data_IF_068011637525
#
_entry.id   IF_068011637525
#
_cell.length_a   1.000
_cell.length_b   1.000
_cell.length_c   1.000
_cell.angle_alpha   90.00
_cell.angle_beta   90.00
_cell.angle_gamma   90.00
#
_symmetry.space_group_name_H-M   'P 1'
#
loop_
_entity.id
_entity.type
_entity.pdbx_description
1 polymer ?
#
# COMPACT_ATOMS: atom_id res chain seq x y z
N UNK A 1 -16.67 -5.24 14.63
CA UNK A 1 -16.83 -6.05 14.42
C UNK A 1 -15.60 -7.01 14.07
N UNK A 2 -15.95 -8.51 14.23
CA UNK A 2 -15.04 -9.63 13.87
C UNK A 2 -15.65 -10.39 12.71
N UNK A 3 -14.95 -10.19 11.55
CA UNK A 3 -16.23 -11.04 10.54
C UNK A 3 -15.39 -12.51 10.12
N UNK A 4 -14.59 -12.72 10.43
CA UNK A 4 -13.83 -14.04 10.56
C UNK A 4 -13.36 -14.64 11.89
N UNK A 5 -13.73 -14.69 13.20
CA UNK A 5 -14.03 -15.07 14.12
C UNK A 5 -12.68 -16.30 14.36
N UNK A 6 -12.89 -17.29 13.62
CA UNK A 6 -11.96 -17.94 13.61
C UNK A 6 -10.52 -18.01 13.00
N UNK A 7 -10.13 -17.29 12.44
CA UNK A 7 -8.80 -16.78 11.62
C UNK A 7 -8.01 -15.38 12.73
N UNK A 8 -8.97 -14.43 12.28
CA UNK A 8 -8.75 -13.21 13.02
C UNK A 8 -8.39 -13.05 14.80
N UNK A 9 -8.99 -14.43 15.02
CA UNK A 9 -8.35 -14.75 16.60
C UNK A 9 -8.27 -15.62 16.76
N UNK A 10 -7.45 -16.46 16.08
CA UNK A 10 -6.67 -17.53 16.01
C UNK A 10 -5.25 -17.51 17.39
N UNK A 11 -5.29 -18.57 17.54
CA UNK A 11 -4.51 -18.41 19.29
C UNK A 11 -2.85 -18.61 18.12
N UNK A 12 -1.82 -17.79 18.79
CA UNK A 12 -0.01 -18.17 18.02
C UNK A 12 -0.12 -19.42 17.66
N UNK A 13 0.14 -20.36 18.39
CA UNK A 13 0.25 -21.78 18.22
C UNK A 13 -0.82 -22.59 17.04
N UNK A 14 -1.83 -22.25 17.45
CA UNK A 14 -2.84 -22.95 16.09
C UNK A 14 -2.80 -22.20 14.76
N UNK A 15 -2.28 -21.02 14.79
CA UNK A 15 -1.77 -20.04 13.65
C UNK A 15 -0.84 -20.51 12.90
N UNK A 16 0.52 -20.57 13.72
CA UNK A 16 1.68 -21.08 13.29
C UNK A 16 1.51 -22.56 12.75
N UNK A 17 0.88 -23.46 13.11
CA UNK A 17 0.37 -24.86 12.96
C UNK A 17 -0.39 -24.60 11.31
N UNK A 18 -1.42 -24.00 11.49
CA UNK A 18 -2.26 -23.52 9.86
C UNK A 18 -1.08 -23.47 8.98
N UNK A 19 -0.31 -22.17 9.47
CA UNK A 19 0.50 -21.83 8.40
C UNK A 19 2.23 -22.94 7.90
N UNK A 20 2.09 -23.85 9.02
CA UNK A 20 2.90 -24.90 8.66
C UNK A 20 2.30 -25.68 7.71
N UNK A 21 1.23 -26.39 8.04
CA UNK A 21 0.08 -27.01 7.22
C UNK A 21 0.11 -26.54 5.24
N UNK A 22 -0.23 -25.37 5.01
CA UNK A 22 0.17 -24.41 4.33
C UNK A 22 1.05 -24.12 3.45
N UNK A 23 2.14 -24.13 4.15
CA UNK A 23 3.50 -23.82 3.49
C UNK A 23 4.00 -25.08 3.16
N UNK A 24 3.53 -26.19 3.93
CA UNK A 24 4.38 -27.48 3.20
C UNK A 24 3.66 -27.97 2.03
N UNK A 25 2.35 -27.78 2.19
CA UNK A 25 1.49 -28.04 0.68
C UNK A 25 1.72 -27.03 -0.75
N UNK A 26 2.09 -25.84 -0.29
CA UNK A 26 2.75 -24.72 -1.04
C UNK A 26 3.92 -25.10 -1.71
N UNK A 27 4.72 -25.39 -0.97
CA UNK A 27 6.54 -26.22 -1.47
C UNK A 27 6.28 -27.07 -2.43
N UNK A 28 5.38 -28.09 -2.06
CA UNK A 28 5.21 -29.53 -2.51
C UNK A 28 4.29 -29.21 -4.32
N UNK A 29 3.36 -27.74 -3.82
CA UNK A 29 3.00 -27.51 -5.33
C UNK A 29 3.33 -27.04 -6.38
N UNK A 30 4.36 -25.90 -5.60
CA UNK A 30 5.33 -24.88 -6.44
C UNK A 30 6.70 -25.79 -7.03
N UNK A 31 7.45 -27.05 -6.15
CA UNK A 31 8.13 -27.69 -6.76
C UNK A 31 7.80 -28.25 -7.98
N UNK A 32 6.37 -28.88 -8.02
CA UNK A 32 5.71 -29.75 -8.80
C UNK A 32 4.93 -29.22 -10.19
N UNK A 33 4.81 -27.98 -9.90
CA UNK A 33 3.93 -27.52 -10.78
C UNK A 33 4.82 -25.97 -11.73
N UNK A 34 5.90 -25.77 -10.86
CA UNK A 34 6.13 -24.30 -11.04
C UNK A 34 8.13 -25.02 -11.24
N UNK A 35 8.72 -24.77 -13.01
CA UNK A 35 9.88 -25.13 -13.17
C UNK A 35 10.94 -23.98 -12.62
N UNK A 36 10.24 -22.70 -12.77
CA UNK A 36 11.22 -21.66 -12.16
C UNK A 36 11.61 -22.20 -10.73
N UNK A 37 10.72 -22.54 -9.73
CA UNK A 37 10.49 -22.77 -8.54
C UNK A 37 11.50 -23.86 -7.85
N UNK A 38 11.18 -24.56 -8.93
CA UNK A 38 12.13 -25.97 -9.11
C UNK A 38 13.40 -25.83 -9.16
N UNK A 39 13.64 -25.48 -10.36
CA UNK A 39 15.17 -24.92 -10.79
C UNK A 39 15.66 -24.28 -9.73
N UNK A 40 15.61 -23.40 -8.77
CA UNK A 40 15.96 -22.17 -8.12
C UNK A 40 15.90 -23.15 -6.90
N UNK A 41 15.04 -23.97 -6.44
CA UNK A 41 15.08 -24.85 -4.87
C UNK A 41 16.32 -25.98 -5.14
N UNK A 42 16.27 -26.81 -6.78
CA UNK A 42 17.93 -27.77 -7.03
C UNK A 42 19.19 -26.67 -6.83
N UNK A 43 18.80 -25.49 -7.55
CA UNK A 43 20.30 -24.69 -7.10
C UNK A 43 20.78 -24.70 -5.69
N UNK A 44 19.78 -24.53 -5.35
CA UNK A 44 20.19 -24.15 -3.59
C UNK A 44 20.24 -25.62 -2.80
N UNK A 45 20.12 -26.75 -3.62
CA UNK A 45 19.89 -28.30 -2.84
C UNK A 45 18.68 -28.45 -2.06
N UNK A 46 17.72 -27.88 -2.03
CA UNK A 46 16.29 -27.78 -1.35
C UNK A 46 15.74 -28.72 -2.17
N UNK A 47 15.01 -29.71 -1.38
CA UNK A 47 13.79 -30.24 -1.58
C UNK A 47 12.59 -29.96 -0.94
N UNK A 48 11.33 -30.30 -1.37
CA UNK A 48 10.33 -30.27 -0.28
C UNK A 48 10.40 -31.22 1.06
N UNK A 49 10.68 -31.82 1.02
CA UNK A 49 11.23 -32.90 2.33
C UNK A 49 11.69 -31.99 3.54
N UNK A 50 12.40 -31.16 2.90
CA UNK A 50 13.43 -30.32 3.77
C UNK A 50 12.40 -28.83 4.77
N UNK A 51 11.08 -28.82 4.18
CA UNK A 51 10.20 -28.41 4.93
C UNK A 51 9.21 -29.03 5.57
N UNK A 52 9.34 -28.55 7.25
CA UNK A 52 8.51 -29.36 7.94
C UNK A 52 7.47 -28.67 8.71
N UNK A 53 7.67 -27.46 8.33
CA UNK A 53 7.35 -26.14 9.27
C UNK A 53 7.14 -24.89 8.90
N UNK A 54 6.63 -23.57 9.26
CA UNK A 54 7.00 -22.24 8.99
C UNK A 54 8.18 -21.78 9.35
N UNK A 55 8.77 -22.26 10.32
CA UNK A 55 10.30 -21.81 10.86
C UNK A 55 11.36 -22.40 9.52
N UNK A 56 10.89 -23.44 8.74
CA UNK A 56 11.73 -23.93 7.64
C UNK A 56 11.57 -22.88 6.28
N UNK A 57 10.97 -21.67 6.34
CA UNK A 57 10.81 -20.55 5.12
C UNK A 57 12.06 -20.26 4.89
N UNK A 58 12.52 -20.14 6.34
CA UNK A 58 14.36 -19.35 6.23
C UNK A 58 15.22 -19.60 4.97
N UNK A 59 14.87 -21.33 4.70
CA UNK A 59 15.45 -22.35 3.67
C UNK A 59 15.40 -21.63 2.53
N UNK A 60 14.23 -21.56 2.14
CA UNK A 60 13.63 -20.74 0.93
C UNK A 60 13.80 -19.71 0.18
N UNK A 61 14.19 -19.83 -1.44
CA UNK A 61 14.76 -18.75 -1.96
C UNK A 61 14.14 -17.33 -1.71
N UNK A 62 14.26 -16.61 -2.17
CA UNK A 62 13.55 -14.92 -2.30
C UNK A 62 13.23 -15.14 -3.61
N UNK A 63 11.96 -14.33 -3.96
CA UNK A 63 11.66 -14.23 -5.28
C UNK A 63 11.52 -12.44 -5.36
N UNK A 64 11.83 -12.01 -6.61
CA UNK A 64 12.32 -10.53 -6.91
C UNK A 64 11.29 -10.56 -7.81
N UNK A 65 11.08 -8.93 -8.11
CA UNK A 65 10.18 -8.84 -8.79
C UNK A 65 10.86 -8.88 -10.83
N UNK A 66 11.86 -8.79 -10.73
CA UNK A 66 13.05 -9.37 -11.75
C UNK A 66 12.57 -10.77 -12.56
N UNK A 67 12.74 -11.41 -11.01
CA UNK A 67 12.36 -13.05 -11.59
C UNK A 67 10.90 -13.12 -12.05
N UNK A 68 10.14 -12.25 -11.67
CA UNK A 68 8.80 -12.94 -12.06
C UNK A 68 9.00 -12.28 -13.75
N UNK A 69 9.72 -11.23 -13.70
CA UNK A 69 9.46 -10.73 -15.67
C UNK A 69 10.19 -11.43 -16.24
N UNK A 70 10.98 -12.22 -15.58
CA UNK A 70 11.76 -13.24 -16.77
C UNK A 70 11.11 -14.45 -17.09
N UNK A 71 10.48 -14.67 -16.16
CA UNK A 71 9.30 -15.79 -16.56
C UNK A 71 7.90 -15.52 -17.20
N UNK A 72 7.58 -14.04 -17.43
CA UNK A 72 6.35 -13.64 -17.91
C UNK A 72 6.27 -14.56 -18.97
N UNK A 73 5.00 -14.92 -19.14
CA UNK A 73 3.49 -14.77 -18.60
C UNK A 73 3.64 -15.39 -17.54
N UNK A 74 3.40 -16.63 -17.80
CA UNK A 74 2.97 -17.50 -17.28
C UNK A 74 3.82 -18.63 -16.40
N UNK A 75 5.02 -18.71 -16.26
CA UNK A 75 5.93 -19.32 -16.09
C UNK A 75 6.08 -19.06 -14.37
N UNK A 76 4.94 -18.66 -13.59
CA UNK A 76 4.60 -18.90 -12.13
C UNK A 76 3.44 -19.22 -12.03
N UNK A 77 2.60 -19.72 -12.80
CA UNK A 77 1.14 -20.77 -13.48
C UNK A 77 1.57 -22.05 -12.22
N UNK A 78 0.77 -22.23 -11.14
CA UNK A 78 0.84 -23.29 -10.37
C UNK A 78 -0.11 -24.58 -10.16
N UNK A 79 -1.35 -23.77 -11.58
CA UNK A 79 -2.10 -24.62 -11.73
C UNK A 79 -2.66 -24.62 -13.53
N UNK A 80 -3.67 -25.43 -14.16
CA UNK A 80 -3.66 -25.32 -15.39
C UNK A 80 -4.44 -23.78 -16.10
N UNK A 81 -3.97 -23.31 -16.75
CA UNK A 81 -4.47 -21.89 -17.23
C UNK A 81 -6.03 -21.88 -17.59
N UNK A 82 -6.25 -23.14 -17.78
CA UNK A 82 -8.16 -23.21 -17.97
C UNK A 82 -8.73 -23.16 -16.67
N UNK A 83 -8.46 -22.98 -15.54
CA UNK A 83 -8.19 -23.22 -14.10
C UNK A 83 -8.80 -20.85 -13.72
N UNK A 84 -7.70 -20.75 -14.64
CA UNK A 84 -8.11 -19.33 -14.49
C UNK A 84 -8.68 -18.76 -15.36
N UNK A 85 -9.65 -17.87 -14.12
CA UNK A 85 -10.77 -16.83 -14.53
C UNK A 85 -10.43 -15.93 -14.27
N UNK A 86 -8.98 -14.91 -14.34
CA UNK A 86 -9.41 -13.16 -13.87
C UNK A 86 -7.30 -13.50 -14.19
N UNK A 87 -7.23 -12.17 -14.63
CA UNK A 87 -5.21 -11.91 -14.36
C UNK A 87 -5.61 -10.29 -14.31
N UNK A 88 -4.72 -9.49 -13.79
CA UNK A 88 -4.13 -8.66 -13.21
C UNK A 88 -2.90 -8.38 -13.72
N UNK A 89 -2.44 -7.23 -14.27
CA UNK A 89 -1.06 -6.50 -14.31
C UNK A 89 -0.42 -5.20 -13.64
N UNK A 90 0.82 -5.39 -13.40
CA UNK A 90 1.59 -4.07 -12.60
C UNK A 90 1.66 -3.19 -13.75
N UNK A 91 1.30 -1.87 -13.22
CA UNK A 91 1.17 -1.10 -13.79
C UNK A 91 2.40 0.11 -14.51
N UNK A 92 3.22 -1.01 -14.91
CA UNK A 92 4.84 -0.30 -15.26
C UNK A 92 5.30 0.04 -16.78
N UNK A 93 5.30 0.92 -16.89
CA UNK A 93 5.26 1.79 -18.16
C UNK A 93 6.78 1.71 -18.96
N UNK A 94 8.20 0.81 -18.51
CA UNK A 94 9.18 1.00 -19.18
C UNK A 94 9.71 -0.22 -19.04
N UNK A 95 8.95 -1.66 -18.65
CA UNK A 95 9.47 -3.09 -19.03
C UNK A 95 8.23 -4.07 -18.82
N UNK A 96 8.61 -5.71 -19.11
CA UNK A 96 7.50 -6.07 -19.35
C UNK A 96 6.81 -5.89 -17.50
N UNK A 97 5.71 -6.39 -17.66
CA UNK A 97 4.80 -6.37 -16.43
C UNK A 97 4.92 -7.25 -15.46
N UNK A 98 4.41 -7.43 -14.36
CA UNK A 98 4.24 -8.72 -13.81
C UNK A 98 2.71 -9.03 -13.60
N UNK A 99 2.87 -10.36 -14.07
CA UNK A 99 1.19 -11.01 -14.02
C UNK A 99 0.96 -11.62 -12.86
N UNK A 100 -0.16 -11.57 -12.78
CA UNK A 100 -0.77 -12.14 -11.50
C UNK A 100 -2.53 -12.62 -12.23
N UNK A 101 -2.58 -13.88 -11.76
CA UNK A 101 -3.25 -15.07 -11.84
C UNK A 101 -4.08 -15.49 -11.10
N UNK A 102 -5.72 -15.60 -11.02
CA UNK A 102 -6.37 -15.53 -10.02
C UNK A 102 -7.65 -17.23 -10.71
N UNK A 103 -7.44 -18.04 -9.58
CA UNK A 103 -8.41 -19.16 -9.77
C UNK A 103 -9.77 -18.49 -9.35
N UNK A 104 -11.00 -19.66 -9.66
CA UNK A 104 -12.17 -18.66 -8.95
C UNK A 104 -11.71 -18.63 -7.28
N UNK A 105 -11.10 -19.77 -6.76
CA UNK A 105 -10.85 -19.24 -5.61
C UNK A 105 -10.04 -18.66 -5.22
N UNK A 106 -8.95 -18.07 -5.70
CA UNK A 106 -8.23 -17.09 -5.87
C UNK A 106 -8.94 -15.85 -5.15
N UNK A 107 -10.39 -15.68 -6.46
CA UNK A 107 -11.05 -14.43 -6.14
C UNK A 107 -11.78 -14.20 -4.79
N UNK A 108 -12.46 -15.48 -4.67
CA UNK A 108 -13.34 -15.87 -3.56
C UNK A 108 -11.92 -15.72 -2.27
N UNK A 109 -10.95 -16.27 -2.04
CA UNK A 109 -9.54 -15.41 -1.13
C UNK A 109 -9.95 -13.68 -0.73
N UNK A 110 -9.32 -13.29 -2.35
CA UNK A 110 -9.90 -11.61 -2.64
C UNK A 110 -10.90 -11.47 -1.88
N UNK A 111 -11.81 -11.79 -2.10
CA UNK A 111 -13.31 -10.94 -1.76
C UNK A 111 -13.16 -11.23 -0.01
N UNK A 112 -13.23 -12.14 0.55
CA UNK A 112 -12.62 -12.53 1.97
C UNK A 112 -11.77 -11.62 2.44
N UNK A 113 -10.61 -11.46 2.60
CA UNK A 113 -9.79 -10.49 2.83
C UNK A 113 -10.02 -9.21 2.94
N UNK A 114 -10.83 -9.00 1.72
CA UNK A 114 -11.17 -7.45 1.87
C UNK A 114 -12.83 -7.51 2.40
N UNK A 115 -13.92 -8.43 2.37
CA UNK A 115 -14.17 -7.97 3.52
C UNK A 115 -14.43 -7.99 4.93
N UNK A 116 -13.06 -8.72 5.25
CA UNK A 116 -12.48 -8.02 6.80
C UNK A 116 -11.97 -7.03 6.51
N UNK A 117 -10.88 -6.94 5.61
CA UNK A 117 -10.99 -5.27 5.66
C UNK A 117 -11.69 -3.99 6.41
N UNK A 118 -12.52 -4.25 5.43
CA UNK A 118 -14.09 -3.05 5.51
C UNK A 118 -14.84 -3.41 7.04
N UNK A 119 -15.19 -4.56 7.16
CA UNK A 119 -15.46 -4.99 8.38
C UNK A 119 -14.65 -4.73 9.88
N UNK A 120 -13.47 -4.74 10.14
CA UNK A 120 -11.92 -4.08 10.62
C UNK A 120 -12.59 -2.86 11.01
N UNK A 121 -12.94 -1.75 9.88
CA UNK A 121 -13.15 -0.10 9.89
C UNK A 121 -14.70 -0.34 10.16
N UNK A 122 -15.03 -1.21 10.75
CA UNK A 122 -16.48 -0.96 10.76
C UNK A 122 -17.97 -1.05 10.05
N UNK A 123 -17.22 -1.44 8.68
CA UNK A 123 -18.19 -1.21 7.77
C UNK A 123 -19.16 -2.57 7.56
N UNK A 124 -20.71 -2.64 7.24
CA UNK A 124 -21.31 -4.02 7.13
C UNK A 124 -22.61 -3.85 6.22
N UNK A 125 -23.50 -4.48 5.83
CA UNK A 125 -24.33 -4.97 4.71
C UNK A 125 -25.22 -3.67 4.66
N UNK A 126 -25.24 -2.66 5.73
CA UNK A 126 -26.17 -1.43 5.56
C UNK A 126 -25.55 -0.21 4.94
N UNK A 127 -24.15 -0.77 4.42
CA UNK A 127 -23.20 0.66 4.20
C UNK A 127 -23.50 0.41 2.50
N UNK A 128 -23.22 2.27 2.00
CA UNK A 128 -22.76 2.32 0.42
C UNK A 128 -22.09 2.65 0.10
N UNK A 129 -20.50 1.67 -0.48
CA UNK A 129 -19.25 1.79 -0.61
C UNK A 129 -19.26 2.48 -2.13
N UNK A 130 -18.96 3.66 -1.55
CA UNK A 130 -17.96 4.17 -3.01
C UNK A 130 -16.81 3.71 -3.48
N UNK A 131 -16.37 3.33 -4.66
CA UNK A 131 -15.02 2.48 -5.09
C UNK A 131 -14.72 3.66 -6.06
N UNK A 132 -13.76 4.89 -5.82
CA UNK A 132 -13.04 5.64 -6.74
C UNK A 132 -12.07 5.12 -6.76
N UNK A 133 -10.91 4.01 -6.41
CA UNK A 133 -10.07 3.63 -7.23
C UNK A 133 -10.10 3.08 -8.59
N UNK A 134 -9.38 3.27 -9.43
CA UNK A 134 -9.28 2.83 -10.88
C UNK A 134 -9.55 1.52 -11.01
N UNK A 135 -10.83 1.08 -12.01
CA UNK A 135 -10.78 -0.14 -12.32
C UNK A 135 -10.06 -0.71 -13.64
N UNK A 136 -10.44 -2.23 -13.65
CA UNK A 136 -9.73 -2.57 -14.74
C UNK A 136 -8.58 -3.47 -14.42
N UNK A 137 -7.28 -3.52 -14.97
CA UNK A 137 -6.06 -3.83 -14.81
C UNK A 137 -5.49 -3.80 -13.52
N UNK A 138 -5.89 -2.68 -12.92
CA UNK A 138 -5.49 -2.05 -11.51
C UNK A 138 -6.19 -2.69 -10.41
N UNK A 139 -5.60 -3.10 -9.77
CA UNK A 139 -6.42 -4.31 -8.46
C UNK A 139 -7.42 -3.76 -7.56
N UNK A 140 -6.92 -2.49 -7.45
CA UNK A 140 -7.54 -1.82 -5.73
C UNK A 140 -9.17 -1.70 -6.58
N UNK A 141 -9.67 -1.56 -7.62
CA UNK A 141 -11.03 -1.20 -8.08
C UNK A 141 -11.68 -2.57 -7.67
N UNK A 142 -11.48 -3.49 -8.48
CA UNK A 142 -12.20 -4.60 -8.37
C UNK A 142 -11.53 -5.58 -6.60
N UNK A 143 -10.59 -5.46 -6.45
CA UNK A 143 -10.59 -6.23 -4.88
C UNK A 143 -11.26 -5.31 -4.02
N UNK A 144 -11.75 -4.31 -3.90
CA UNK A 144 -12.67 -3.46 -2.99
C UNK A 144 -14.04 -3.75 -3.71
N UNK A 145 -14.54 -3.97 -5.02
CA UNK A 145 -15.89 -4.34 -5.38
C UNK A 145 -16.14 -5.70 -5.05
N UNK A 146 -15.15 -6.70 -4.73
CA UNK A 146 -15.40 -7.90 -4.46
C UNK A 146 -15.68 -7.94 -3.00
N UNK A 147 -14.80 -7.45 -2.24
CA UNK A 147 -14.64 -7.31 -0.34
C UNK A 147 -16.08 -6.64 -0.40
N UNK A 148 -16.76 -5.44 -0.91
CA UNK A 148 -17.84 -4.62 -0.38
C UNK A 148 -19.07 -5.76 -0.89
N UNK A 149 -19.16 -6.30 -2.25
CA UNK A 149 -20.32 -7.29 -2.25
C UNK A 149 -20.17 -8.52 -1.56
N UNK A 150 -18.97 -9.34 -0.76
CA UNK A 150 -18.86 -10.27 0.29
C UNK A 150 -19.59 -9.71 1.39
N UNK A 151 -19.62 -8.62 1.87
CA UNK A 151 -19.76 -8.01 2.93
C UNK A 151 -21.40 -8.05 3.02
N UNK A 152 -21.74 -7.67 1.76
CA UNK A 152 -23.36 -7.48 1.49
C UNK A 152 -23.46 -6.06 1.27
N UNK A 153 -22.47 -4.81 1.10
CA UNK A 153 -22.72 -3.64 1.47
C UNK A 153 -23.45 -3.42 -0.29
N UNK A 154 -24.02 -2.55 -0.24
CA UNK A 154 -24.14 -1.53 -1.96
C UNK A 154 -23.14 -1.01 -2.59
N UNK A 155 -22.45 -1.61 -3.42
CA UNK A 155 -21.40 -1.05 -4.19
C UNK A 155 -21.89 -0.26 -5.28
N UNK A 156 -20.91 1.36 -5.38
CA UNK A 156 -20.95 2.16 -6.05
C UNK A 156 -19.97 2.02 -7.03
N UNK A 157 -19.72 1.61 -8.35
CA UNK A 157 -18.18 1.39 -8.68
C UNK A 157 -17.55 2.34 -10.17
N UNK A 158 -17.76 3.72 -9.27
CA UNK A 158 -17.36 5.06 -10.09
C UNK A 158 -16.32 4.74 -10.80
N UNK A 159 -15.19 4.32 -10.31
CA UNK A 159 -13.78 4.58 -10.58
C UNK A 159 -13.13 6.02 -10.06
N UNK A 160 -11.82 5.96 -10.65
CA UNK A 160 -11.61 7.55 -10.12
C UNK A 160 -11.76 8.28 -11.38
N UNK A 161 -11.39 10.22 -11.00
CA UNK A 161 -12.00 10.70 -11.98
C UNK A 161 -13.47 11.26 -11.66
N UNK A 162 -13.30 12.28 -12.44
CA UNK A 162 -14.91 13.07 -12.75
C UNK A 162 -15.20 13.76 -11.29
N UNK A 163 -14.15 14.43 -10.87
CA UNK A 163 -14.88 14.28 -9.10
C UNK A 163 -15.92 15.22 -8.50
N UNK A 164 -16.50 16.11 -9.79
CA UNK A 164 -17.70 16.82 -9.67
C UNK A 164 -19.20 15.39 -9.29
N UNK A 165 -18.57 14.72 -10.70
CA UNK A 165 -19.52 13.20 -10.18
C UNK A 165 -19.59 12.51 -9.05
N UNK A 166 -18.47 12.45 -8.74
CA UNK A 166 -18.50 11.81 -7.09
C UNK A 166 -18.94 12.42 -6.36
N UNK A 167 -18.89 13.40 -6.66
CA UNK A 167 -19.68 14.31 -5.45
C UNK A 167 -20.90 14.04 -5.26
N UNK A 168 -22.26 14.34 -6.76
CA UNK A 168 -23.29 13.99 -7.21
C UNK A 168 -23.23 12.62 -7.07
N UNK A 169 -22.85 11.68 -7.18
CA UNK A 169 -23.28 10.35 -6.44
C UNK A 169 -23.37 10.50 -5.20
N UNK A 170 -22.01 10.94 -4.18
CA UNK A 170 -22.48 10.90 -3.14
C UNK A 170 -23.58 10.65 -2.19
N UNK A 171 -23.76 12.36 -2.76
CA UNK A 171 -25.26 12.56 -2.08
C UNK A 171 -26.26 12.05 -2.90
N UNK A 172 -26.44 11.32 -3.76
CA UNK A 172 -27.56 11.01 -4.73
C UNK A 172 -28.14 9.68 -4.26
N UNK A 173 -26.41 8.66 -4.23
CA UNK A 173 -26.90 7.70 -3.60
C UNK A 173 -26.91 7.21 -2.13
N UNK A 174 -26.32 8.26 -1.17
CA UNK A 174 -26.19 8.40 -0.11
C UNK A 174 -24.72 7.31 0.63
N UNK A 175 -24.08 7.44 -0.25
CA UNK A 175 -22.52 7.27 0.66
C UNK A 175 -22.02 7.27 1.80
N UNK A 176 -21.69 6.20 2.20
CA UNK A 176 -21.01 6.00 3.64
C UNK A 176 -19.90 5.71 4.41
N UNK A 177 -19.21 4.47 2.67
CA UNK A 177 -17.85 4.86 2.83
C UNK A 177 -17.05 4.81 1.38
N UNK A 178 -16.13 5.57 1.55
CA UNK A 178 -15.39 6.26 0.34
C UNK A 178 -13.97 5.05 0.36
N UNK A 179 -14.27 4.46 -0.98
CA UNK A 179 -12.36 3.53 -1.05
C UNK A 179 -11.60 4.18 -2.63
N UNK A 180 -10.28 4.91 -1.90
CA UNK A 180 -9.34 5.59 -3.13
C UNK A 180 -8.08 5.92 -2.65
N UNK A 181 -7.48 6.41 -3.06
CA UNK A 181 -6.35 6.44 -2.98
C UNK A 181 -6.55 8.00 -1.83
N UNK A 182 -5.51 8.10 -0.96
CA UNK A 182 -5.42 9.19 0.53
C UNK A 182 -5.21 11.07 0.03
N UNK A 183 -4.87 10.91 -1.27
CA UNK A 183 -4.49 11.92 -2.42
C UNK A 183 -5.66 12.26 -2.98
N UNK A 184 -6.70 11.51 -3.58
CA UNK A 184 -7.55 11.83 -4.43
C UNK A 184 -8.49 11.98 -3.06
N UNK A 185 -8.47 11.73 -2.30
CA UNK A 185 -9.87 12.10 -1.08
C UNK A 185 -9.92 13.50 -0.73
N UNK A 186 -8.31 14.04 -0.38
CA UNK A 186 -7.93 15.22 -0.12
C UNK A 186 -8.79 16.17 -1.33
N UNK A 187 -8.56 15.73 -2.68
CA UNK A 187 -8.59 15.93 -3.88
C UNK A 187 -10.33 16.43 -4.32
N UNK A 188 -11.10 15.60 -3.74
CA UNK A 188 -12.19 15.39 -3.64
C UNK A 188 -13.05 16.78 -2.41
N UNK A 189 -12.44 16.41 -1.69
CA UNK A 189 -12.61 17.55 -0.52
C UNK A 189 -12.69 18.99 -0.88
N UNK A 190 -11.28 18.96 -1.59
CA UNK A 190 -10.96 19.93 -2.00
C UNK A 190 -12.13 20.93 -3.21
N UNK A 191 -12.52 19.96 -4.02
CA UNK A 191 -13.50 20.02 -4.97
C UNK A 191 -14.99 20.29 -4.24
N UNK A 192 -15.27 19.56 -3.53
CA UNK A 192 -16.38 19.62 -2.85
C UNK A 192 -16.86 21.23 -1.84
N UNK A 193 -15.39 21.43 -1.29
CA UNK A 193 -15.33 23.05 -1.02
C UNK A 193 -15.55 24.12 -1.68
N UNK A 194 -15.02 24.04 -3.19
CA UNK A 194 -15.14 24.99 -3.92
C UNK A 194 -16.70 24.43 -4.80
N UNK A 195 -17.39 23.57 -4.52
CA UNK A 195 -18.45 23.71 -5.63
C UNK A 195 -19.53 23.93 -4.65
N UNK A 196 -19.38 24.09 -2.94
CA UNK A 196 -19.87 24.50 -1.98
C UNK A 196 -21.09 23.55 -1.16
N UNK A 197 -20.53 22.42 -2.01
CA UNK A 197 -21.08 20.76 -1.68
C UNK A 197 -20.96 19.79 -0.47
N UNK A 198 -22.18 20.03 0.19
CA UNK A 198 -21.89 19.55 1.79
C UNK A 198 -21.79 17.83 1.62
N UNK A 199 -20.79 17.10 2.08
CA UNK A 199 -20.65 16.04 2.06
C UNK A 199 -21.30 15.06 3.32
N UNK A 200 -22.47 14.73 3.62
CA UNK A 200 -23.44 14.13 4.31
C UNK A 200 -23.21 12.56 4.35
N UNK A 201 -23.12 12.41 5.48
CA UNK A 201 -23.41 10.16 5.26
C UNK A 201 -22.28 9.77 5.42
N UNK A 202 -21.25 10.08 5.25
CA UNK A 202 -19.58 9.36 4.77
C UNK A 202 -19.23 9.44 6.42
N UNK A 203 -18.76 8.07 6.65
CA UNK A 203 -18.73 7.42 7.60
C UNK A 203 -17.15 7.56 8.04
N UNK A 204 -16.59 6.44 7.18
CA UNK A 204 -15.28 5.93 7.16
C UNK A 204 -14.72 6.04 5.38
N UNK A 205 -13.26 6.05 5.53
CA UNK A 205 -13.02 5.81 4.21
C UNK A 205 -11.38 4.99 4.26
N UNK A 206 -11.49 4.05 3.09
CA UNK A 206 -10.36 2.84 3.20
C UNK A 206 -9.08 3.60 1.94
N UNK A 207 -8.17 3.70 2.56
CA UNK A 207 -7.25 4.58 1.79
C UNK A 207 -5.63 3.73 1.62
N UNK A 208 -5.13 3.60 0.89
CA UNK A 208 -4.14 2.82 0.30
C UNK A 208 -3.46 3.69 -1.44
N UNK A 209 -2.84 2.21 -1.96
CA UNK A 209 -1.76 2.17 -2.48
C UNK A 209 -0.95 3.36 -2.28
N UNK A 210 -0.78 3.93 -1.94
CA UNK A 210 0.66 5.04 -1.82
C UNK A 210 0.56 5.27 0.03
N UNK A 211 2.15 5.62 0.25
CA UNK A 211 2.17 5.63 1.01
C UNK A 211 1.59 7.12 1.54
N UNK A 212 1.57 7.19 3.03
CA UNK A 212 0.74 8.45 3.80
C UNK A 212 1.04 8.48 5.06
N UNK A 213 1.43 9.91 5.50
CA UNK A 213 1.60 10.51 7.13
C UNK A 213 0.27 10.02 7.99
N UNK A 214 0.47 9.62 9.36
CA UNK A 214 -0.55 10.54 10.26
C UNK A 214 -1.06 11.90 10.44
N UNK A 215 -0.25 13.03 9.54
CA UNK A 215 -0.74 14.67 9.39
C UNK A 215 -1.74 14.38 8.40
N UNK A 216 -1.54 13.66 7.21
CA UNK A 216 -2.55 13.42 6.56
C UNK A 216 -3.48 12.53 6.35
N UNK A 217 -3.39 11.89 7.49
CA UNK A 217 -4.85 10.84 7.88
C UNK A 217 -5.20 12.21 8.93
N UNK A 218 -4.95 13.09 9.64
CA UNK A 218 -5.63 14.06 10.66
C UNK A 218 -6.42 15.01 9.91
N UNK A 219 -5.50 15.33 8.25
CA UNK A 219 -6.16 16.23 7.52
C UNK A 219 -7.11 15.43 6.93
N UNK A 220 -7.49 14.70 6.50
CA UNK A 220 -8.99 13.68 5.96
C UNK A 220 -10.01 14.01 6.64
N UNK A 221 -9.55 13.31 7.81
CA UNK A 221 -10.75 12.75 8.86
C UNK A 221 -11.04 14.22 9.29
N UNK A 222 -10.31 15.62 9.31
CA UNK A 222 -10.83 16.82 9.67
C UNK A 222 -12.19 17.19 8.40
N UNK A 223 -10.87 17.05 6.98
CA UNK A 223 -11.73 18.13 5.87
C UNK A 223 -13.34 17.02 5.61
N UNK A 224 -13.13 15.66 5.80
CA UNK A 224 -14.07 14.74 5.23
C UNK A 224 -15.01 14.54 6.26
N UNK A 225 -14.50 14.88 7.65
CA UNK A 225 -15.45 14.48 8.67
C UNK A 225 -15.72 12.93 9.11
N UNK A 226 -14.70 11.95 8.98
CA UNK A 226 -14.63 10.64 8.62
C UNK A 226 -13.01 9.97 9.47
N UNK A 227 -13.87 8.45 9.66
CA UNK A 227 -12.70 7.77 10.44
C UNK A 227 -11.67 7.62 8.64
N UNK A 228 -10.37 7.83 8.59
CA UNK A 228 -9.84 7.08 7.75
C UNK A 228 -8.54 6.09 8.30
N UNK A 229 -9.01 5.07 7.17
CA UNK A 229 -8.42 3.97 7.63
C UNK A 229 -6.66 3.51 6.63
N UNK A 230 -5.96 2.90 6.82
CA UNK A 230 -4.98 2.22 6.08
C UNK A 230 -4.99 0.83 5.59
N UNK A 231 -5.02 0.55 4.30
CA UNK A 231 -5.07 -0.56 3.65
C UNK A 231 -3.61 -0.99 2.87
N UNK A 232 -3.08 -2.32 2.86
CA UNK A 232 -2.06 -2.13 2.50
C UNK A 232 -2.58 -3.32 0.87
N UNK A 233 -1.79 -3.48 0.21
CA UNK A 233 -1.73 -4.65 -0.70
C UNK A 233 -0.76 -4.51 -2.07
N UNK A 234 -0.51 -5.51 -2.58
CA UNK A 234 0.38 -6.13 -3.70
C UNK A 234 -0.35 -6.07 -4.88
N UNK A 235 -0.45 -6.23 -6.39
CA UNK A 235 -0.36 -7.00 -6.91
C UNK A 235 0.19 -8.42 -7.02
N UNK A 236 1.06 -8.91 -6.84
CA UNK A 236 2.09 -9.60 -7.01
C UNK A 236 1.60 -10.74 -5.69
N UNK A 237 0.94 -10.23 -4.60
CA UNK A 237 -0.11 -10.71 -3.58
C UNK A 237 -1.25 -11.12 -3.50
N UNK A 238 -2.45 -10.49 -4.12
CA UNK A 238 -3.89 -10.75 -4.20
C UNK A 238 -4.05 -8.76 -4.60
N UNK A 239 -3.38 -8.16 -4.54
CA UNK A 239 -4.71 -6.72 -4.18
C UNK A 239 -4.27 -6.20 -3.03
N UNK A 240 -5.27 -5.51 -2.99
CA UNK A 240 -5.71 -5.15 -1.38
C UNK A 240 -6.57 -5.97 -0.72
N UNK A 241 -6.13 -5.85 0.50
CA UNK A 241 -6.80 -6.70 1.16
C UNK A 241 -5.49 -7.74 2.42
N UNK A 242 -4.03 -7.30 2.13
CA UNK A 242 -3.24 -8.10 2.17
C UNK A 242 -3.20 -7.15 3.97
N UNK A 243 -3.24 -6.02 3.84
CA UNK A 243 -2.93 -5.90 5.77
C UNK A 243 -4.11 -4.60 5.63
N UNK A 244 -4.84 -4.20 7.10
CA UNK A 244 -5.50 -3.30 7.02
C UNK A 244 -5.47 -2.92 8.41
N UNK A 245 -5.89 -1.32 9.01
CA UNK A 245 -6.03 -0.89 9.79
C UNK A 245 -7.48 -1.37 10.50
N UNK A 246 -7.55 -1.08 11.88
CA UNK A 246 -8.69 -1.46 12.79
C UNK A 246 -9.27 -0.05 13.40
N UNK A 247 -10.49 -0.23 13.93
CA UNK A 247 -10.67 0.75 14.50
C UNK A 247 -10.24 1.53 15.79
N UNK A 248 -9.13 0.94 16.10
CA UNK A 248 -7.91 1.02 16.93
C UNK A 248 -6.67 2.30 16.50
N UNK A 249 -6.88 2.06 14.66
CA UNK A 249 -5.63 3.21 13.94
C UNK A 249 -4.05 3.00 14.45
N UNK A 250 -3.57 1.81 15.01
CA UNK A 250 -2.97 1.19 15.66
C UNK A 250 -1.90 0.22 14.82
N UNK A 251 -0.98 0.31 13.64
CA UNK A 251 -0.74 -0.46 12.59
C UNK A 251 -1.67 -1.12 12.01
N UNK A 252 -1.18 -1.71 11.21
CA UNK A 252 -2.13 -2.58 9.83
C UNK A 252 -2.27 -4.13 10.14
N UNK A 253 -3.41 -4.74 10.93
CA UNK A 253 -3.53 -6.23 10.30
C UNK A 253 -3.10 -7.01 9.45
N UNK A 254 -2.37 -7.95 9.53
CA UNK A 254 -2.12 -8.66 8.14
C UNK A 254 -2.82 -10.43 8.63
N UNK A 255 -3.77 -10.12 6.70
CA UNK A 255 -4.46 -11.76 7.04
C UNK A 255 -3.53 -13.16 7.03
N UNK A 256 -2.98 -12.93 8.12
CA UNK A 256 -1.31 -14.11 7.97
C UNK A 256 -2.17 -15.57 8.05
N UNK A 257 -3.44 -15.69 8.28
CA UNK A 257 -3.48 -17.00 7.49
C UNK A 257 -3.40 -17.30 6.07
N UNK A 258 -3.34 -16.22 5.47
CA UNK A 258 -3.22 -16.38 3.81
C UNK A 258 -1.43 -15.56 3.52
N UNK A 259 -1.36 -15.09 4.59
CA UNK A 259 -0.09 -14.35 3.85
C UNK A 259 1.15 -14.22 5.11
N UNK A 260 2.08 -14.85 4.75
CA UNK A 260 2.85 -14.97 5.74
C UNK A 260 3.89 -13.58 5.87
N UNK A 261 4.38 -13.10 6.78
CA UNK A 261 4.85 -11.81 6.32
C UNK A 261 6.54 -12.01 7.36
N UNK A 262 7.54 -12.03 7.09
CA UNK A 262 8.65 -11.74 7.17
C UNK A 262 9.41 -10.18 7.35
N UNK A 263 9.85 -10.15 8.56
CA UNK A 263 10.77 -8.18 7.97
C UNK A 263 12.39 -8.80 7.79
N UNK A 264 13.01 -8.31 6.70
CA UNK A 264 14.24 -9.06 6.66
C UNK A 264 15.48 -7.61 6.77
N UNK A 265 16.79 -8.18 6.98
CA UNK A 265 17.72 -7.35 6.64
C UNK A 265 18.05 -7.35 4.84
N UNK A 266 17.92 -5.97 4.38
CA UNK A 266 17.78 -5.82 2.72
C UNK A 266 18.84 -6.70 2.11
N UNK A 267 19.99 -6.10 2.83
CA UNK A 267 21.64 -6.18 2.20
C UNK A 267 21.93 -7.82 2.44
N UNK A 268 21.72 -8.64 3.28
CA UNK A 268 21.98 -9.78 4.00
C UNK A 268 21.20 -10.87 3.80
N UNK A 269 19.92 -10.35 3.71
CA UNK A 269 18.78 -11.29 3.32
C UNK A 269 18.54 -12.05 4.44
N UNK A 270 19.01 -11.65 5.87
CA UNK A 270 18.54 -12.68 7.26
C UNK A 270 17.66 -11.75 7.74
N UNK A 271 16.25 -12.99 8.65
CA UNK A 271 15.00 -12.61 8.88
C UNK A 271 15.37 -11.38 10.17
N UNK A 272 14.86 -10.60 10.71
CA UNK A 272 15.34 -9.72 11.60
C UNK A 272 14.28 -10.04 12.95
N UNK A 273 14.42 -9.83 14.03
CA UNK A 273 13.69 -9.55 15.20
C UNK A 273 12.46 -8.70 14.65
N UNK A 274 10.81 -9.24 15.38
CA UNK A 274 10.07 -7.92 15.36
C UNK A 274 10.09 -6.71 15.72
N UNK A 275 9.45 -5.85 15.73
CA UNK A 275 9.50 -4.36 16.23
C UNK A 275 11.14 -4.15 15.57
N UNK A 276 12.06 -5.06 14.70
CA UNK A 276 13.26 -4.39 14.03
C UNK A 276 12.86 -3.63 12.58
N UNK A 277 13.20 -2.81 12.57
CA UNK A 277 12.96 -1.96 10.50
C UNK A 277 14.08 -2.84 9.69
N UNK A 278 12.84 -3.51 8.74
CA UNK A 278 14.08 -3.65 7.32
C UNK A 278 12.37 -3.89 6.20
N UNK A 279 13.17 -4.74 5.16
CA UNK A 279 12.31 -5.05 4.46
C UNK A 279 11.17 -6.16 4.55
N UNK A 280 10.03 -5.47 4.15
CA UNK A 280 9.26 -6.74 4.27
C UNK A 280 8.56 -7.63 3.11
N UNK A 281 9.13 -8.99 3.50
CA UNK A 281 8.82 -10.00 2.44
C UNK A 281 7.26 -10.68 2.63
N UNK A 282 6.81 -11.50 1.80
CA UNK A 282 5.51 -12.20 2.09
C UNK A 282 5.76 -13.62 1.30
N UNK A 283 4.97 -14.58 1.71
CA UNK A 283 5.10 -15.23 1.29
C UNK A 283 3.15 -15.79 0.87
N UNK A 284 2.43 -16.29 -0.21
CA UNK A 284 0.85 -16.47 -0.34
C UNK A 284 0.67 -18.30 -0.35
N UNK A 285 0.49 -18.15 1.33
CA UNK A 285 0.20 -19.61 1.77
C UNK A 285 -0.96 -20.48 1.44
N UNK A 286 -1.78 -19.83 0.45
CA UNK A 286 -2.97 -20.43 -0.08
C UNK A 286 -3.64 -20.20 -1.48
N UNK A 287 -2.75 -19.21 -1.91
CA UNK A 287 -3.06 -18.48 -3.10
C UNK A 287 -2.79 -19.78 -4.36
N UNK A 288 -3.63 -19.87 -5.29
CA UNK A 288 -3.39 -21.44 -6.23
C UNK A 288 -2.86 -21.21 -7.29
N UNK A 289 -3.36 -20.12 -7.89
CA UNK A 289 -2.98 -19.22 -9.53
C UNK A 289 -1.56 -19.41 -9.82
N UNK A 290 -1.12 -17.80 -9.15
CA UNK A 290 -0.08 -17.65 -8.99
C UNK A 290 0.83 -17.58 -7.83
N UNK A 291 0.69 -18.63 -6.96
CA UNK A 291 1.60 -18.52 -5.63
C UNK A 291 2.98 -17.43 -5.90
N UNK A 292 3.37 -16.99 -4.69
CA UNK A 292 4.81 -16.39 -4.26
C UNK A 292 5.41 -17.16 -3.21
N UNK A 293 6.43 -17.40 -3.22
CA UNK A 293 7.56 -17.75 -1.93
C UNK A 293 8.23 -16.43 -1.80
N UNK A 294 8.43 -16.06 -0.44
CA UNK A 294 9.38 -15.31 -0.53
C UNK A 294 9.57 -13.68 -0.75
N UNK A 295 8.33 -13.34 -1.39
CA UNK A 295 8.63 -12.31 -2.42
C UNK A 295 8.92 -10.62 -1.80
N UNK A 296 9.88 -10.67 -2.39
CA UNK A 296 10.67 -8.99 -2.09
C UNK A 296 9.79 -8.04 -2.21
N UNK A 297 9.05 -7.65 -1.44
CA UNK A 297 8.12 -6.16 -1.40
C UNK A 297 9.19 -5.24 -1.81
N UNK A 298 10.21 -5.14 -1.23
CA UNK A 298 10.58 -3.69 -1.23
C UNK A 298 10.73 -2.27 -0.42
N UNK A 299 9.37 -2.84 0.05
CA UNK A 299 9.04 -2.05 1.50
C UNK A 299 9.36 -2.27 2.51
N UNK A 300 9.68 -0.75 3.43
CA UNK A 300 10.19 -0.84 4.81
C UNK A 300 9.08 -0.93 5.72
N UNK A 301 9.13 -1.38 6.86
CA UNK A 301 8.55 -1.80 7.81
C UNK A 301 9.04 -2.05 9.25
N UNK A 302 8.31 -2.49 10.02
CA UNK A 302 9.02 -3.28 11.00
C UNK A 302 7.17 -4.53 11.84
N UNK A 303 7.22 -5.41 12.23
CA UNK A 303 6.34 -6.36 12.47
C UNK A 303 5.87 -6.17 13.96
N UNK A 304 4.84 -6.19 15.00
CA UNK A 304 4.34 -6.43 15.86
C UNK A 304 3.42 -7.74 16.19
N UNK A 305 3.45 -8.31 17.26
CA UNK A 305 2.53 -9.45 17.07
C UNK A 305 1.81 -9.37 18.88
N UNK A 306 2.31 -8.28 19.69
CA UNK A 306 1.46 -7.80 20.85
C UNK A 306 -0.14 -7.89 20.88
N UNK A 307 -0.79 -8.12 21.26
CA UNK A 307 -2.19 -8.45 21.16
C UNK A 307 -2.85 -6.84 21.17
N UNK A 308 -3.97 -6.70 20.20
CA UNK A 308 -4.32 -5.87 19.67
C UNK A 308 -5.76 -5.41 20.86
N UNK A 309 -5.81 -4.18 20.95
CA UNK A 309 -7.30 -3.81 21.78
C UNK A 309 -8.25 -4.20 21.05
N UNK A 310 -8.66 -4.45 19.91
CA UNK A 310 -9.74 -4.77 19.31
C UNK A 310 -10.22 -6.08 18.96
N UNK A 311 -8.89 -6.96 20.13
CA UNK A 311 -9.42 -8.46 20.16
C UNK A 311 -8.56 -9.25 18.61
N UNK A 312 -8.29 -8.81 18.07
CA UNK A 312 -7.92 -9.60 16.88
C UNK A 312 -6.37 -9.94 17.35
N UNK A 313 -5.94 -11.16 17.09
CA UNK A 313 -4.07 -11.91 17.54
C UNK A 313 -3.64 -11.91 16.60
N UNK A 314 -3.96 -11.10 14.78
CA UNK A 314 -3.94 -11.41 13.53
C UNK A 314 -1.76 -10.46 14.36
N UNK A 315 -0.71 -10.74 13.53
CA UNK A 315 0.08 -9.96 13.70
C UNK A 315 -0.14 -8.61 12.94
N UNK A 316 0.51 -7.52 13.45
CA UNK A 316 0.44 -5.92 12.83
C UNK A 316 1.52 -5.69 11.94
N UNK A 317 1.91 -5.45 11.11
CA UNK A 317 2.42 -4.18 10.24
C UNK A 317 2.72 -2.34 10.27
N UNK A 318 3.52 -1.83 10.59
CA UNK A 318 3.69 -0.69 10.95
C UNK A 318 3.09 -0.38 9.49
N UNK A 319 2.96 0.99 9.42
CA UNK A 319 2.23 1.61 8.04
C UNK A 319 4.01 2.11 7.30
N UNK A 320 4.39 1.72 6.19
CA UNK A 320 5.66 1.62 5.29
C UNK A 320 6.28 3.08 5.76
N UNK A 321 6.84 2.88 6.44
CA UNK A 321 8.52 3.76 6.29
C UNK A 321 8.83 4.21 5.02
N UNK A 322 8.83 3.90 4.04
CA UNK A 322 9.03 4.17 2.14
C UNK A 322 9.40 2.79 2.19
N UNK A 323 10.40 2.94 0.40
CA UNK A 323 10.94 1.73 -0.09
C UNK A 323 12.31 1.85 -0.21
N UNK A 324 12.65 0.37 -0.58
CA UNK A 324 14.35 0.51 -0.59
C UNK A 324 14.82 0.81 -2.39
N UNK A 325 13.77 0.60 -3.28
CA UNK A 325 13.90 1.44 -4.62
C UNK A 325 13.50 2.51 -4.59
N UNK A 326 12.54 3.15 -3.80
CA UNK A 326 12.49 4.73 -4.01
C UNK A 326 13.02 5.84 -3.18
N UNK A 327 14.04 4.74 -2.24
CA UNK A 327 15.03 6.07 -1.79
C UNK A 327 15.92 6.80 -2.17
N UNK A 328 15.86 7.81 -1.98
CA UNK A 328 16.60 8.85 -2.87
C UNK A 328 18.64 8.94 -1.78
N UNK A 329 19.02 8.26 -2.85
CA UNK A 329 20.39 9.08 -1.97
C UNK A 329 21.02 10.16 -2.47
N UNK A 330 20.81 10.53 -1.33
CA UNK A 330 21.25 12.26 -1.53
C UNK A 330 22.34 12.07 -0.59
N UNK A 331 24.05 12.47 -1.79
CA UNK A 331 25.25 12.50 -0.97
C UNK A 331 25.72 11.65 0.22
N UNK A 332 24.96 10.61 -0.37
CA UNK A 332 25.45 9.14 1.05
C UNK A 332 24.26 9.38 1.87
N UNK A 333 23.22 10.14 2.05
CA UNK A 333 22.20 10.08 2.72
C UNK A 333 20.97 9.54 2.28
N UNK A 334 20.33 8.67 3.21
CA UNK A 334 18.99 7.85 2.61
C UNK A 334 17.94 8.50 3.00
N UNK A 335 17.16 9.30 2.23
CA UNK A 335 16.32 9.73 1.99
C UNK A 335 14.55 9.29 1.68
N UNK A 336 13.81 8.64 2.80
CA UNK A 336 12.62 8.55 1.79
C UNK A 336 11.76 9.75 2.15
N UNK A 337 10.82 9.58 0.43
CA UNK A 337 9.68 10.93 0.62
C UNK A 337 8.43 10.63 1.83
N UNK A 338 8.55 10.26 2.74
CA UNK A 338 7.19 10.02 3.17
C UNK A 338 8.42 10.94 4.66
N UNK A 339 8.93 11.10 4.60
CA UNK A 339 10.20 11.91 6.25
C UNK A 339 9.91 13.60 5.00
N UNK A 340 9.99 13.79 4.43
CA UNK A 340 9.55 15.31 3.64
C UNK A 340 7.85 15.67 3.75
N UNK A 341 7.49 14.71 3.45
CA UNK A 341 5.73 14.59 4.03
C UNK A 341 5.38 14.87 5.18
N UNK A 342 6.01 14.26 5.79
CA UNK A 342 6.00 14.44 7.39
C UNK A 342 6.27 15.88 8.30
N UNK A 343 7.26 16.53 7.45
CA UNK A 343 7.74 17.94 8.19
C UNK A 343 6.98 18.72 7.36
N UNK A 344 6.75 18.49 5.89
CA UNK A 344 5.87 19.71 5.79
C UNK A 344 4.45 19.98 6.06
N UNK A 345 3.73 18.64 6.38
CA UNK A 345 2.55 18.58 7.35
C UNK A 345 2.34 19.19 8.87
N UNK A 346 3.59 19.67 9.25
CA UNK A 346 3.59 19.70 10.48
C UNK A 346 3.78 21.28 10.64
N UNK A 347 3.62 22.03 9.57
CA UNK A 347 3.80 23.78 9.08
C UNK A 347 2.76 23.93 8.69
N UNK A 348 2.56 24.74 10.03
CA UNK A 348 0.77 25.89 9.11
C UNK A 348 1.14 26.44 8.12
N UNK A 349 -0.42 26.56 7.27
CA UNK A 349 -0.49 27.15 6.29
C UNK A 349 0.59 26.13 5.08
N UNK A 350 0.85 25.46 5.26
CA UNK A 350 1.43 24.42 3.76
C UNK A 350 0.47 22.87 3.76
N UNK A 351 -0.03 23.22 2.28
CA UNK A 351 -0.93 22.39 2.15
C UNK A 351 -0.06 20.62 1.80
N UNK A 352 -0.21 19.38 1.81
CA UNK A 352 -0.07 18.37 1.24
C UNK A 352 0.64 18.30 -0.15
N UNK A 353 0.83 19.25 -1.26
CA UNK A 353 0.80 19.39 -2.52
C UNK A 353 2.23 19.89 -2.51
N UNK A 354 3.24 18.56 -3.33
CA UNK A 354 4.32 18.74 -3.06
C UNK A 354 4.96 17.98 -4.04
N UNK A 355 6.35 17.94 -4.60
CA UNK A 355 7.10 17.61 -5.93
C UNK A 355 8.42 17.46 -5.38
N UNK A 356 8.87 16.54 -5.53
CA UNK A 356 10.79 16.50 -5.70
C UNK A 356 11.47 16.18 -6.67
N UNK A 357 11.98 16.98 -6.92
CA UNK A 357 12.98 17.36 -8.22
C UNK A 357 14.34 16.89 -7.50
N UNK A 358 14.23 15.87 -8.30
CA UNK A 358 16.43 15.43 -7.54
C UNK A 358 16.98 15.74 -9.18
N UNK A 359 17.96 16.42 -9.25
CA UNK A 359 18.79 16.97 -9.93
C UNK A 359 20.59 16.40 -9.60
N UNK A 360 21.40 16.30 -10.92
CA UNK A 360 22.65 16.14 -10.14
C UNK A 360 23.34 17.74 -10.98
N UNK A 361 24.49 18.04 -10.10
CA UNK A 361 25.15 19.37 -10.67
C UNK A 361 26.98 19.12 -10.77
N UNK A 362 27.05 18.80 -11.32
CA UNK A 362 28.80 19.09 -10.92
C UNK A 362 29.20 17.67 -9.80
N UNK A 363 28.57 16.52 -10.03
CA UNK A 363 28.60 15.36 -9.22
C UNK A 363 27.72 15.36 -8.26
N UNK A 364 27.18 16.19 -7.59
CA UNK A 364 26.59 16.52 -6.40
C UNK A 364 24.82 16.10 -6.66
N UNK A 365 23.98 15.42 -5.75
CA UNK A 365 22.73 15.37 -5.74
C UNK A 365 22.46 16.35 -4.77
N UNK A 366 21.20 16.71 -5.61
CA UNK A 366 20.66 18.24 -4.92
C UNK A 366 19.02 17.37 -5.52
N UNK A 367 18.19 17.75 -4.02
CA UNK A 367 16.77 17.72 -4.03
C UNK A 367 15.83 19.26 -4.11
N UNK A 368 15.15 19.49 -4.51
CA UNK A 368 14.73 20.59 -4.49
C UNK A 368 12.92 19.99 -4.48
N UNK A 369 12.96 20.48 -3.18
CA UNK A 369 10.96 20.50 -2.68
C UNK A 369 10.16 21.55 -3.20
N UNK A 370 9.15 20.97 -4.16
CA UNK A 370 8.20 22.33 -4.76
C UNK A 370 6.95 22.09 -3.89
N UNK A 371 6.52 23.06 -3.30
CA UNK A 371 5.86 23.12 -2.60
C UNK A 371 4.47 24.15 -3.11
N UNK A 372 3.08 23.47 -3.20
CA UNK A 372 2.13 24.61 -3.32
C UNK A 372 1.84 25.44 -2.07
N UNK A 373 1.39 26.77 -2.50
CA UNK A 373 1.10 27.91 -1.44
C UNK A 373 -0.27 27.66 -1.32
N UNK A 374 -0.99 27.40 -0.15
CA UNK A 374 -2.43 28.00 -0.06
C UNK A 374 -2.70 29.51 -0.59
N UNK A 375 -4.52 29.49 -0.70
CA UNK A 375 -4.71 30.74 -1.13
C UNK A 375 -4.07 31.98 -0.40
N UNK A 376 -4.48 31.74 1.01
CA UNK A 376 -3.85 32.55 1.91
C UNK A 376 -2.50 33.11 1.98
N UNK A 377 -1.41 32.48 1.88
CA UNK A 377 -0.47 32.77 1.69
C UNK A 377 0.19 33.45 0.41
N UNK A 378 -0.74 32.64 -0.64
CA UNK A 378 -0.83 33.11 -1.81
C UNK A 378 -1.34 35.01 -2.29
N UNK A 379 -2.36 35.30 -1.43
CA UNK A 379 -2.60 36.89 -0.93
C UNK A 379 -2.25 37.40 -0.47
N UNK A 380 -1.20 37.07 1.06
CA UNK A 380 -1.17 37.87 1.64
C UNK A 380 0.59 38.46 1.79
N UNK A 381 1.32 37.85 1.22
CA UNK A 381 2.89 38.31 1.37
C UNK A 381 3.69 37.99 0.62
N UNK A 382 3.79 38.74 -1.33
CA UNK A 382 4.93 38.54 -1.80
C UNK A 382 6.41 38.54 -1.12
N UNK A 383 5.95 39.67 -0.31
CA UNK A 383 7.55 39.52 0.48
C UNK A 383 8.17 39.05 1.61
N UNK A 384 7.42 37.47 1.89
CA UNK A 384 7.70 36.80 2.92
C UNK A 384 7.91 34.93 2.79
N UNK A 385 8.25 34.91 1.13
CA UNK A 385 7.99 33.63 0.47
C UNK A 385 9.43 33.38 0.98
N UNK A 386 10.10 34.07 0.51
CA UNK A 386 11.94 33.31 0.78
C UNK A 386 12.23 33.07 2.10
N UNK A 387 11.80 33.76 3.52
CA UNK A 387 11.65 33.63 4.89
C UNK A 387 10.93 32.39 4.84
N UNK A 388 9.58 32.04 4.77
CA UNK A 388 9.05 30.76 4.56
C UNK A 388 9.59 29.40 3.95
N UNK A 389 10.08 29.89 3.28
CA UNK A 389 11.47 28.71 2.22
C UNK A 389 12.42 28.87 3.03
N UNK A 390 13.24 29.67 3.60
CA UNK A 390 14.42 29.09 4.21
C UNK A 390 13.82 28.82 5.79
N UNK A 391 12.59 28.74 6.45
CA UNK A 391 11.90 28.18 7.53
C UNK A 391 12.03 26.97 7.33
N UNK A 392 11.06 26.40 5.98
CA UNK A 392 11.06 24.75 5.73
C UNK A 392 12.19 24.33 5.49
N UNK A 393 13.26 25.00 4.65
CA UNK A 393 14.40 23.96 4.85
C UNK A 393 15.30 23.82 5.90
N UNK A 394 15.10 24.60 7.09
CA UNK A 394 15.65 24.48 8.32
C UNK A 394 14.88 23.64 8.24
N UNK A 395 13.61 23.13 8.95
CA UNK A 395 12.82 22.03 9.29
C UNK A 395 13.49 20.48 8.81
N UNK A 396 13.59 20.50 7.68
CA UNK A 396 13.87 19.31 6.65
C UNK A 396 15.40 18.85 6.77
N UNK A 397 16.36 20.39 6.82
CA UNK A 397 17.41 20.19 7.35
C UNK A 397 17.52 19.16 8.67
N UNK A 398 16.63 19.25 9.79
CA UNK A 398 16.90 18.89 10.98
C UNK A 398 16.38 17.54 10.96
N UNK A 399 15.38 16.80 10.11
CA UNK A 399 14.77 15.88 10.37
C UNK A 399 15.88 15.13 8.85
N UNK A 400 15.98 15.51 7.57
CA UNK A 400 16.61 14.97 7.29
C UNK A 400 18.38 14.35 7.10
N UNK A 401 18.85 15.69 7.80
CA UNK A 401 20.53 15.75 8.10
C UNK A 401 21.01 16.41 6.70
N UNK A 402 20.37 17.00 5.75
CA UNK A 402 21.00 16.69 4.18
C UNK A 402 20.07 18.58 3.96
N UNK A 403 21.20 19.75 2.96
CA UNK A 403 20.66 20.89 2.68
C UNK A 403 19.67 20.80 1.40
N UNK A 404 17.94 20.44 1.70
CA UNK A 404 17.35 20.85 0.41
C UNK A 404 16.93 22.25 -0.10
N UNK A 405 16.80 22.84 -1.29
CA UNK A 405 16.06 23.64 -1.86
C UNK A 405 14.57 23.78 -1.76
N UNK A 406 13.95 24.67 -1.12
CA UNK A 406 12.59 24.81 -0.70
C UNK A 406 12.03 25.76 -2.34
N UNK A 407 11.11 25.62 -2.82
CA UNK A 407 10.86 26.58 -3.83
C UNK A 407 8.91 26.91 -3.34
N UNK A 408 8.33 27.55 -2.90
CA UNK A 408 7.12 27.85 -2.92
C UNK A 408 6.05 28.01 -4.71
N UNK A 409 5.65 27.52 -4.73
CA UNK A 409 4.55 27.52 -6.18
C UNK A 409 3.21 27.93 -6.27
N UNK A 410 2.97 28.22 -7.50
CA UNK A 410 1.91 28.72 -7.23
C UNK A 410 0.65 27.90 -6.68
N UNK A 411 -0.70 28.09 -6.60
CA UNK A 411 -1.42 27.36 -5.95
C UNK A 411 -2.25 26.60 -7.47
N UNK A 412 -2.32 25.62 -6.99
CA UNK A 412 -2.97 24.22 -8.58
C UNK A 412 -1.73 24.41 -9.34
N UNK A 413 -0.38 24.41 -9.48
CA UNK A 413 0.55 24.20 -10.55
C UNK A 413 1.31 23.06 -10.22
N UNK A 414 1.25 22.16 -9.29
CA UNK A 414 1.40 20.92 -9.39
C UNK A 414 0.26 20.08 -9.59
N UNK A 415 0.56 18.93 -10.89
CA UNK A 415 -0.58 18.33 -11.67
C UNK A 415 -1.44 17.48 -9.90
N UNK A 416 -2.31 17.16 -10.10
CA UNK A 416 -3.10 16.85 -8.91
C UNK A 416 -3.21 15.14 -9.87
N UNK A 417 -3.54 14.13 -9.17
CA UNK A 417 -3.42 12.76 -9.80
C UNK A 417 -4.47 12.22 -9.38
N UNK A 418 -5.11 11.16 -9.99
CA UNK A 418 -6.56 10.83 -10.02
C UNK A 418 -6.49 9.08 -9.78
N UNK A 419 -4.62 8.98 -9.44
CA UNK A 419 -3.98 7.66 -9.13
C UNK A 419 -3.07 7.36 -7.97
N UNK A 420 -1.96 7.31 -8.00
CA UNK A 420 -1.01 7.25 -7.26
C UNK A 420 -0.49 8.72 -7.87
N UNK A 421 -0.02 9.56 -6.34
CA UNK A 421 0.71 11.04 -7.01
C UNK A 421 2.18 10.69 -7.27
N UNK A 422 2.45 11.16 -8.19
CA UNK A 422 4.11 11.30 -8.82
C UNK A 422 4.76 12.05 -7.89
N UNK A 423 5.27 11.47 -6.90
CA UNK A 423 5.89 12.79 -5.78
C UNK A 423 7.18 12.88 -5.90
N UNK A 424 8.03 12.02 -6.99
CA UNK A 424 9.59 12.00 -7.07
C UNK A 424 9.70 12.40 -9.04
N UNK A 425 9.94 13.33 -9.26
CA UNK A 425 10.70 13.70 -10.64
C UNK A 425 12.20 13.45 -10.95
N UNK A 426 12.47 12.20 -11.12
CA UNK A 426 13.85 11.73 -11.41
C UNK A 426 14.62 12.62 -12.09
N UNK A 427 15.59 13.81 -12.24
CA UNK A 427 16.35 14.82 -13.54
C UNK A 427 17.94 14.07 -13.71
N UNK A 428 18.03 13.24 -13.02
CA UNK A 428 19.77 13.08 -12.59
C UNK A 428 19.81 12.11 -14.41
N UNK A 429 20.71 12.86 -15.16
CA UNK A 429 21.56 12.10 -16.40
C UNK A 429 22.02 10.75 -16.06
N UNK A 430 21.93 9.45 -16.09
CA UNK A 430 22.69 8.48 -16.22
C UNK A 430 24.25 8.59 -16.55
#
# INVERSE_FOLDING_TARGET
MIWNEKYETMKSADMKKHQSDKLVNLVNKVYDKVPFYREKMDTLGIKPSDIKSISDIVKLPFTSKDDMREVYPYGLLACDKKDIVEIHTSSGTTGKPVVDAYTSNDVEIWSEVMARTFAMGGANEDDVVQIAYGYGLFTGGLGAHYGAKKLGAMVIPISAGNSKRQLSIMRDFGTTILACTPSYSLYIAEIAAEEKIEIKGLKAGFFGAEPWSESMRKEIEEKLKIKAYDIYGLTEIIGPGVASECECQDMLHINEDHFYPEIINPETGKVLPDGEKGELVFTTLTKEGTPIIRYRTRDITYLDRSPCKCGRTTVRMHRLLGRTDDMLIIRGVNVFPSQIEEVLLKLENIEPHYQLLVSRKDKMDFIEVQIEMNEKLFSDEMKNLSQTEKMIEQELYKTLNIHTKVKLVEPKSIPRSEGKAKRIIDQRQI
#
